data_IF_870506091013
#
_entry.id   IF_870506091013
#
_cell.length_a   1.000
_cell.length_b   1.000
_cell.length_c   1.000
_cell.angle_alpha   90.00
_cell.angle_beta   90.00
_cell.angle_gamma   90.00
#
_symmetry.space_group_name_H-M   'P 1'
#
loop_
_entity.id
_entity.type
_entity.pdbx_description
1 polymer ?
#
# COMPACT_ATOMS: atom_id res chain seq x y z
N UNK A 1 4.14 1.06 -8.42
CA UNK A 1 5.56 0.61 -8.11
C UNK A 1 5.69 -0.45 -7.06
N UNK A 2 6.50 -1.50 -7.45
CA UNK A 2 6.46 -2.81 -7.12
C UNK A 2 7.74 -3.05 -5.94
N UNK A 3 7.54 -3.61 -5.24
CA UNK A 3 8.76 -3.86 -4.07
C UNK A 3 10.11 -4.22 -4.76
N UNK A 4 10.08 -5.19 -5.57
CA UNK A 4 11.41 -5.07 -6.61
C UNK A 4 12.15 -4.30 -7.02
N UNK A 5 11.43 -3.10 -7.56
CA UNK A 5 12.15 -2.39 -8.86
C UNK A 5 12.90 -1.33 -7.15
N UNK A 6 12.02 -1.30 -5.79
CA UNK A 6 12.69 -0.28 -5.11
C UNK A 6 13.68 -0.60 -4.00
N UNK A 7 13.35 -2.42 -3.95
CA UNK A 7 14.93 -3.30 -3.72
C UNK A 7 15.84 -3.04 -4.81
N UNK A 8 15.52 -3.21 -5.96
CA UNK A 8 16.60 -3.72 -6.74
C UNK A 8 17.63 -2.63 -7.94
N UNK A 9 16.08 -2.16 -8.45
CA UNK A 9 16.10 -0.92 -9.25
C UNK A 9 16.59 0.50 -8.87
N UNK A 10 15.75 0.78 -7.85
CA UNK A 10 16.46 2.28 -6.94
C UNK A 10 17.06 2.50 -5.92
N UNK A 11 17.58 0.91 -5.38
CA UNK A 11 18.34 1.36 -4.26
C UNK A 11 18.04 1.88 -2.94
N UNK A 12 16.78 2.00 -3.14
CA UNK A 12 15.59 2.29 -2.06
C UNK A 12 15.31 1.18 -0.67
N UNK A 13 15.61 -0.22 -1.12
CA UNK A 13 15.20 -1.23 -0.22
C UNK A 13 16.49 -1.03 0.61
N UNK A 14 16.08 -1.92 1.93
CA UNK A 14 16.44 -2.25 2.83
C UNK A 14 18.23 -2.79 2.67
N UNK A 15 18.96 -3.20 1.76
CA UNK A 15 19.83 -3.27 0.89
C UNK A 15 20.94 -2.26 0.57
N UNK A 16 20.26 -1.31 0.34
CA UNK A 16 20.66 0.37 -0.58
C UNK A 16 21.93 -0.03 -1.44
N UNK A 17 21.70 -0.84 -2.24
CA UNK A 17 22.27 -1.49 -3.11
C UNK A 17 21.84 -1.62 -4.60
N UNK A 18 22.23 -1.07 -5.47
CA UNK A 18 21.51 -0.98 -7.17
C UNK A 18 22.09 -2.56 -7.27
N UNK A 19 21.01 -3.33 -7.85
CA UNK A 19 21.60 -4.51 -8.21
C UNK A 19 21.23 -4.78 -9.71
N UNK A 20 20.42 -4.38 -10.31
CA UNK A 20 19.95 -4.54 -11.35
C UNK A 20 19.29 -3.48 -12.44
N UNK A 21 19.07 -3.46 -13.52
CA UNK A 21 18.06 -1.89 -14.74
C UNK A 21 16.57 -2.46 -13.80
N UNK A 22 15.99 -1.86 -14.31
CA UNK A 22 14.15 -1.62 -14.32
C UNK A 22 13.65 -2.69 -15.43
N UNK A 23 14.42 -3.14 -15.94
CA UNK A 23 13.31 -3.86 -16.97
C UNK A 23 12.90 -5.13 -16.39
N UNK A 24 11.52 -5.63 -16.47
CA UNK A 24 11.20 -6.67 -15.81
C UNK A 24 11.71 -8.31 -15.41
N UNK A 25 12.32 -8.53 -16.43
CA UNK A 25 13.57 -9.18 -17.58
C UNK A 25 14.75 -9.58 -16.77
N UNK A 26 15.44 -8.46 -16.12
CA UNK A 26 16.76 -8.30 -15.23
C UNK A 26 16.16 -8.36 -13.84
N UNK A 27 15.00 -7.67 -13.91
CA UNK A 27 14.66 -7.59 -12.03
C UNK A 27 14.54 -9.20 -11.67
N UNK A 28 13.83 -9.85 -12.31
CA UNK A 28 13.21 -11.29 -12.05
C UNK A 28 14.45 -12.36 -12.37
N UNK A 29 14.95 -12.24 -12.99
CA UNK A 29 17.00 -12.86 -12.97
C UNK A 29 17.49 -12.60 -11.68
N UNK A 30 17.52 -11.09 -11.53
CA UNK A 30 18.33 -11.12 -10.33
C UNK A 30 17.27 -11.43 -8.99
N UNK A 31 16.36 -11.41 -8.87
CA UNK A 31 15.81 -12.01 -7.68
C UNK A 31 16.36 -13.45 -7.77
N UNK A 32 16.08 -14.85 -8.62
CA UNK A 32 16.24 -15.58 -8.50
C UNK A 32 17.72 -16.14 -8.20
N UNK A 33 18.57 -15.31 -8.67
CA UNK A 33 20.11 -15.47 -8.47
C UNK A 33 20.71 -14.85 -7.25
N UNK A 34 19.59 -14.16 -6.50
CA UNK A 34 19.89 -13.46 -5.42
C UNK A 34 18.62 -13.59 -4.17
N UNK A 35 19.03 -14.90 -3.46
CA UNK A 35 17.86 -15.44 -1.94
C UNK A 35 17.99 -14.48 -0.87
N UNK A 36 19.17 -13.31 -0.79
CA UNK A 36 19.12 -12.36 0.04
C UNK A 36 18.46 -11.04 -0.44
N UNK A 37 18.45 -10.96 -2.08
CA UNK A 37 17.41 -9.90 -2.35
C UNK A 37 15.98 -10.49 -2.48
N UNK A 38 15.36 -12.37 -2.73
CA UNK A 38 14.59 -12.91 -2.48
C UNK A 38 13.63 -12.28 -1.17
N UNK A 39 14.66 -12.61 0.04
CA UNK A 39 13.67 -12.54 1.74
C UNK A 39 13.98 -11.38 1.70
N UNK A 40 14.69 -10.29 1.64
CA UNK A 40 14.06 -8.81 1.28
C UNK A 40 13.07 -8.05 0.88
N UNK A 41 12.42 -8.67 -0.41
CA UNK A 41 11.19 -8.50 -1.03
C UNK A 41 10.16 -9.36 -0.27
N UNK A 42 10.39 -10.11 -0.10
CA UNK A 42 9.65 -11.41 0.89
C UNK A 42 9.11 -10.34 1.93
N UNK A 43 10.16 -9.80 2.68
CA UNK A 43 9.86 -9.20 4.11
C UNK A 43 8.94 -7.67 3.68
N UNK A 44 9.62 -6.92 3.26
CA UNK A 44 8.36 -6.13 2.56
C UNK A 44 7.11 -6.34 1.80
N UNK A 45 6.96 -7.33 1.39
CA UNK A 45 5.35 -7.55 0.79
C UNK A 45 4.91 -8.22 2.18
N UNK A 46 5.33 -9.02 2.93
CA UNK A 46 4.85 -9.46 4.39
C UNK A 46 4.37 -8.15 5.34
N UNK A 47 5.59 -7.05 5.11
CA UNK A 47 4.88 -6.13 5.75
C UNK A 47 3.81 -5.05 5.87
N UNK A 48 4.03 -4.98 4.38
CA UNK A 48 2.60 -4.36 3.50
C UNK A 48 1.13 -5.00 3.70
N UNK A 49 1.56 -6.10 3.15
CA UNK A 49 0.32 -7.24 3.72
C UNK A 49 -0.10 -7.07 4.81
N UNK A 50 0.57 -7.34 5.81
CA UNK A 50 -0.34 -6.91 7.57
C UNK A 50 -0.63 -5.61 8.03
N UNK A 51 0.09 -4.65 7.06
CA UNK A 51 -0.31 -3.02 7.10
C UNK A 51 -1.73 -2.70 6.45
N UNK A 52 -1.87 -3.48 5.34
CA UNK A 52 -3.35 -4.16 4.50
C UNK A 52 -4.67 -4.40 5.23
N UNK A 53 -4.00 -5.41 5.74
CA UNK A 53 -4.70 -6.23 6.93
C UNK A 53 -4.96 -6.06 7.62
N UNK A 54 -4.19 -4.74 8.10
CA UNK A 54 -4.82 -4.25 9.78
C UNK A 54 -5.91 -3.12 9.12
N UNK A 55 -5.26 -2.34 8.40
CA UNK A 55 -6.48 -1.19 7.33
C UNK A 55 -7.81 -1.78 7.10
N UNK A 56 -7.44 -2.87 6.51
CA UNK A 56 -9.07 -4.21 6.42
C UNK A 56 -10.16 -4.20 7.53
N UNK A 57 -9.01 -4.67 8.54
CA UNK A 57 -9.95 -5.31 9.62
C UNK A 57 -10.32 -4.13 10.41
N UNK A 58 -9.26 -3.12 10.52
CA UNK A 58 -9.86 -1.64 11.35
C UNK A 58 -11.30 -0.65 11.00
N UNK A 59 -11.53 -1.01 9.19
CA UNK A 59 -12.87 -0.59 8.15
C UNK A 59 -13.59 -2.05 7.99
N UNK A 60 -13.97 -2.69 9.16
CA UNK A 60 -14.63 -3.50 8.48
C UNK A 60 -16.29 -3.43 8.14
N UNK A 61 -16.48 -2.66 9.34
CA UNK A 61 -17.94 -2.39 8.99
C UNK A 61 -18.24 -1.71 8.06
N UNK A 62 -17.43 -0.85 7.13
CA UNK A 62 -17.60 0.56 6.48
C UNK A 62 -17.29 -0.42 5.11
N UNK A 63 -16.40 -1.53 5.20
CA UNK A 63 -16.12 -2.45 3.84
C UNK A 63 -17.68 -3.11 3.84
N UNK A 64 -17.81 -3.73 4.43
CA UNK A 64 -19.01 -4.60 4.35
C UNK A 64 -20.16 -3.85 3.84
N UNK A 65 -20.56 -2.17 4.04
CA UNK A 65 -21.28 -1.29 3.53
C UNK A 65 -21.20 -0.80 1.75
N UNK A 66 -19.90 -0.79 1.79
CA UNK A 66 -19.30 -0.32 0.38
C UNK A 66 -19.65 -1.91 -0.31
N UNK A 67 -19.50 -2.80 0.28
CA UNK A 67 -19.37 -4.44 -0.70
C UNK A 67 -20.93 -4.49 -0.95
N UNK A 68 -22.27 -4.04 -0.04
CA UNK A 68 -23.38 -4.62 0.29
C UNK A 68 -23.78 -3.75 -1.25
N UNK A 69 -23.40 -2.17 -0.93
CA UNK A 69 -23.39 -1.30 -2.12
C UNK A 69 -23.32 -1.67 -3.69
N UNK A 70 -21.87 -2.25 -3.51
CA UNK A 70 -21.59 -2.28 -4.80
C UNK A 70 -21.83 -3.84 -5.65
N UNK A 71 -22.36 -4.50 -4.40
CA UNK A 71 -23.60 -5.81 -5.20
C UNK A 71 -24.70 -5.79 -5.39
N UNK A 72 -24.84 -4.42 -5.14
CA UNK A 72 -26.73 -4.02 -5.30
C UNK A 72 -26.87 -3.22 -6.85
N UNK A 73 -25.79 -2.58 -7.06
CA UNK A 73 -25.62 -1.23 -7.76
C UNK A 73 -24.94 -1.59 -9.06
N UNK A 74 -23.49 -2.93 -9.28
CA UNK A 74 -23.13 -3.22 -9.65
C UNK A 74 -21.87 -2.20 -10.19
N UNK A 75 -21.98 -0.47 -9.64
CA UNK A 75 -20.98 0.15 -9.99
C UNK A 75 -21.17 1.14 -8.94
N UNK A 76 -20.12 2.12 -8.51
CA UNK A 76 -20.70 2.67 -7.46
C UNK A 76 -19.35 3.86 -8.07
N UNK A 77 -20.14 5.09 -7.64
CA UNK A 77 -19.29 6.48 -8.07
C UNK A 77 -18.48 6.58 -6.83
N UNK A 78 -17.31 7.74 -7.03
CA UNK A 78 -16.85 8.17 -6.05
C UNK A 78 -17.06 8.75 -4.75
N UNK A 79 -18.20 9.32 -5.50
CA UNK A 79 -19.04 10.34 -4.61
C UNK A 79 -19.69 10.13 -3.67
N UNK A 80 -20.28 8.48 -4.12
CA UNK A 80 -21.33 7.46 -3.41
C UNK A 80 -20.62 6.78 -2.37
N UNK A 81 -19.10 6.48 -2.77
CA UNK A 81 -17.98 5.84 -1.84
C UNK A 81 -17.92 6.54 -0.49
N UNK A 82 -17.32 8.18 -1.14
CA UNK A 82 -17.13 9.23 0.22
C UNK A 82 -18.61 9.20 1.17
N UNK A 83 -20.00 9.22 0.38
CA UNK A 83 -20.58 9.25 1.57
C UNK A 83 -20.96 8.26 2.43
N UNK A 84 -20.83 7.18 1.47
CA UNK A 84 -20.89 5.71 2.32
C UNK A 84 -20.18 5.85 3.96
N UNK A 85 -18.75 6.13 3.80
CA UNK A 85 -17.51 6.67 4.31
C UNK A 85 -17.69 8.09 5.60
N UNK A 86 -18.40 8.89 5.04
CA UNK A 86 -18.47 9.89 5.67
C UNK A 86 -19.32 9.83 6.85
N UNK A 87 -20.90 8.59 6.55
CA UNK A 87 -22.01 8.60 7.69
C UNK A 87 -21.31 7.54 9.03
N UNK A 88 -20.19 7.13 8.97
CA UNK A 88 -19.07 6.88 10.12
C UNK A 88 -18.14 7.93 10.87
N UNK A 89 -18.34 7.87 11.54
CA UNK A 89 -17.18 9.04 12.12
C UNK A 89 -15.96 8.72 12.61
N UNK A 90 -15.65 7.42 12.64
CA UNK A 90 -13.82 7.13 12.54
C UNK A 90 -13.10 7.22 10.98
N UNK A 91 -14.17 7.86 10.27
CA UNK A 91 -13.52 7.99 8.97
C UNK A 91 -13.07 9.95 8.88
N UNK A 92 -12.93 10.38 9.61
CA UNK A 92 -12.33 11.75 9.36
C UNK A 92 -10.57 11.10 9.31
N UNK A 93 -10.17 11.25 7.76
CA UNK A 93 -9.44 10.87 7.12
C UNK A 93 -8.32 11.85 7.74
N UNK A 94 -7.69 11.55 8.72
CA UNK A 94 -6.48 12.66 9.43
C UNK A 94 -5.99 13.90 8.39
N UNK A 95 -6.82 14.98 8.29
CA UNK A 95 -6.17 16.06 7.25
C UNK A 95 -4.66 16.15 7.63
N UNK A 96 -3.68 15.32 6.67
CA UNK A 96 -2.19 15.97 6.92
C UNK A 96 -2.19 17.69 7.01
N UNK A 97 -2.46 18.27 7.34
CA UNK A 97 -2.35 19.71 8.01
C UNK A 97 -0.90 19.81 8.94
N UNK A 98 0.48 20.00 7.67
CA UNK A 98 0.97 19.98 9.02
C UNK A 98 0.86 21.04 9.96
N UNK A 99 1.64 20.22 10.80
CA UNK A 99 2.29 20.81 12.29
C UNK A 99 3.67 22.02 11.47
N UNK A 100 2.64 23.35 11.10
CA UNK A 100 3.44 24.86 11.19
C UNK A 100 3.53 24.61 13.04
N UNK A 101 4.72 24.16 13.47
CA UNK A 101 5.62 24.35 14.39
C UNK A 101 6.24 25.44 14.32
N UNK A 102 5.47 26.73 15.27
CA UNK A 102 6.02 27.97 15.24
C UNK A 102 7.06 27.93 16.61
N UNK A 103 7.77 27.86 16.19
CA UNK A 103 9.28 27.86 17.00
C UNK A 103 9.84 29.53 17.16
N UNK A 104 9.87 30.36 18.02
CA UNK A 104 10.66 31.50 18.45
C UNK A 104 10.07 32.43 17.69
#
# INVERSE_FOLDING_TARGET
MTALQVEAAYGLGAGFTFLSGASEEELLVTLHMNGGLQARVENVLSAEFRRAKALVEGMRPELENISAALLRDRRLSAETVEDLISRQPRLKLRDGSGSETTAL
#
